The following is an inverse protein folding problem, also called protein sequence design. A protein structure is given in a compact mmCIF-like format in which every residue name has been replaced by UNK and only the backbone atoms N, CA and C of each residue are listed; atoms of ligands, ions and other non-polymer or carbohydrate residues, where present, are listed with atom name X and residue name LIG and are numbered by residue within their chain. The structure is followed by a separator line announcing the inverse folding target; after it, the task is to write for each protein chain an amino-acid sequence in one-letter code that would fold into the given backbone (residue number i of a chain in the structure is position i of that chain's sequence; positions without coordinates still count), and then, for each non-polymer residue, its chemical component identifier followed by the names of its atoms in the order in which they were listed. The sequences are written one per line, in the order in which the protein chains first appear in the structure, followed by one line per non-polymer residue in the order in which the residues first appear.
data_IF_466119155704
#
_entry.id   IF_466119155704
#
_cell.length_a   1.000
_cell.length_b   1.000
_cell.length_c   1.000
_cell.angle_alpha   90.00
_cell.angle_beta   90.00
_cell.angle_gamma   90.00
#
_symmetry.space_group_name_H-M   'P 1'
#
loop_
_entity.id
_entity.type
_entity.pdbx_description
1 polymer ?
#
# COMPACT_ATOMS: atom_id res chain seq x y z
N UNK A 1 -13.15 -8.77 7.51
CA UNK A 1 -13.48 -7.08 7.70
C UNK A 1 -14.17 -6.47 7.03
N UNK A 2 -15.58 -6.34 7.52
CA UNK A 2 -16.28 -5.72 6.74
C UNK A 2 -16.86 -4.20 7.26
N UNK A 3 -15.88 -4.19 7.73
CA UNK A 3 -15.90 -2.23 8.06
C UNK A 3 -15.56 -1.51 6.62
N UNK A 4 -14.82 -1.64 5.71
CA UNK A 4 -14.04 -0.76 4.13
C UNK A 4 -15.29 -0.82 3.47
N UNK A 5 -16.45 -1.32 3.08
CA UNK A 5 -17.21 -0.88 2.08
C UNK A 5 -18.35 -0.05 2.24
N UNK A 6 -19.16 0.05 3.80
CA UNK A 6 -19.51 0.87 4.47
C UNK A 6 -18.52 2.78 4.83
N UNK A 7 -17.26 2.39 5.04
CA UNK A 7 -16.27 3.48 5.23
C UNK A 7 -16.61 4.00 3.75
N UNK A 8 -16.51 3.27 2.63
CA UNK A 8 -16.03 3.73 1.33
C UNK A 8 -16.94 4.39 0.78
N UNK A 9 -18.46 3.89 1.02
CA UNK A 9 -19.72 4.65 1.15
C UNK A 9 -20.21 5.84 1.35
N UNK A 10 -19.46 6.39 2.58
CA UNK A 10 -19.53 7.63 2.99
C UNK A 10 -18.83 8.71 1.73
N UNK A 11 -17.60 7.98 1.24
CA UNK A 11 -16.87 9.29 0.36
C UNK A 11 -17.99 9.15 -0.53
N UNK A 12 -19.30 9.14 -0.44
CA UNK A 12 -19.85 9.91 -1.45
C UNK A 12 -21.21 10.88 -1.19
N UNK A 13 -20.90 11.51 0.30
CA UNK A 13 -21.57 12.38 0.48
C UNK A 13 -21.23 13.65 0.70
N UNK A 14 -22.52 14.73 0.96
CA UNK A 14 -22.03 15.86 0.46
C UNK A 14 -21.51 16.70 1.66
N UNK A 15 -21.07 16.23 3.04
CA UNK A 15 -20.94 17.10 4.03
C UNK A 15 -18.89 16.56 3.75
N UNK A 16 -18.68 17.55 3.66
CA UNK A 16 -16.61 17.98 3.68
C UNK A 16 -16.11 17.59 5.12
N UNK A 17 -16.70 17.68 6.19
CA UNK A 17 -16.28 17.19 7.33
C UNK A 17 -16.37 15.63 7.30
N UNK A 18 -17.57 15.05 7.07
CA UNK A 18 -17.61 13.88 7.01
C UNK A 18 -16.57 13.22 6.19
N UNK A 19 -16.67 13.39 5.08
CA UNK A 19 -15.70 12.83 3.53
C UNK A 19 -14.19 12.99 4.33
N UNK A 20 -13.65 14.17 5.10
CA UNK A 20 -12.19 14.41 5.51
C UNK A 20 -11.74 13.31 6.44
N UNK A 21 -13.48 13.17 7.45
CA UNK A 21 -12.68 12.17 8.90
C UNK A 21 -12.73 10.74 7.74
N UNK A 22 -13.60 10.43 6.90
CA UNK A 22 -13.43 9.10 6.13
C UNK A 22 -12.20 8.44 5.78
N UNK A 23 -11.29 9.77 4.63
CA UNK A 23 -10.42 9.59 4.27
C UNK A 23 -9.35 9.85 5.43
N UNK A 24 -9.14 10.43 6.44
CA UNK A 24 -8.21 10.33 7.45
C UNK A 24 -8.07 8.52 8.12
N UNK A 25 -9.73 8.58 8.01
CA UNK A 25 -9.78 7.08 8.59
C UNK A 25 -9.17 5.89 7.89
N UNK A 26 -9.36 6.08 6.54
CA UNK A 26 -9.14 5.11 5.42
C UNK A 26 -7.55 4.97 5.63
N UNK A 27 -6.70 6.53 5.62
CA UNK A 27 -5.41 6.33 5.29
C UNK A 27 -4.65 5.60 6.60
N UNK A 28 -5.38 5.83 7.91
CA UNK A 28 -4.84 5.38 9.04
C UNK A 28 -4.86 3.98 9.15
N UNK A 29 -6.32 3.34 8.60
CA UNK A 29 -6.58 2.07 8.31
C UNK A 29 -5.02 1.42 7.33
N UNK A 30 -5.11 2.25 6.29
CA UNK A 30 -3.99 1.17 5.34
C UNK A 30 -2.87 1.42 5.92
N UNK A 31 -2.04 2.66 6.60
CA UNK A 31 -0.64 2.72 7.28
C UNK A 31 -0.91 1.78 8.74
N UNK A 32 -1.62 1.49 8.96
CA UNK A 32 -1.45 0.28 10.48
C UNK A 32 -1.93 -1.14 9.61
N UNK A 33 -2.50 -1.47 8.91
CA UNK A 33 -2.50 -2.45 7.90
C UNK A 33 -1.34 -3.49 8.09
N UNK A 34 -0.23 -3.27 7.17
CA UNK A 34 1.39 -3.88 7.57
C UNK A 34 0.82 -4.73 6.76
N UNK A 35 1.07 -6.32 6.78
CA UNK A 35 1.05 -7.59 5.66
C UNK A 35 0.01 -7.65 5.03
N UNK A 36 -1.43 -6.93 5.62
CA UNK A 36 -2.57 -6.74 5.16
C UNK A 36 -3.19 -5.62 3.78
N UNK A 37 -2.18 -4.78 4.00
CA UNK A 37 -2.45 -3.63 3.13
C UNK A 37 -3.33 -3.95 2.06
N UNK A 38 -2.48 -4.93 0.77
CA UNK A 38 -2.99 -5.81 0.09
C UNK A 38 -4.59 -6.23 -0.29
N UNK A 39 -4.65 -6.87 0.76
CA UNK A 39 -6.10 -7.31 1.24
C UNK A 39 -7.41 -5.98 1.20
N UNK A 40 -6.66 -4.70 1.92
CA UNK A 40 -7.35 -3.64 2.25
C UNK A 40 -7.41 -3.20 0.88
N UNK A 41 -6.40 -2.68 -0.07
CA UNK A 41 -6.23 -1.72 -1.11
C UNK A 41 -7.10 -2.82 -2.34
N UNK A 42 -7.27 -4.26 -2.07
CA UNK A 42 -8.37 -4.77 -3.33
C UNK A 42 -9.74 -5.15 -2.80
N UNK A 43 -10.15 -4.97 -1.71
CA UNK A 43 -11.02 -4.30 -0.66
C UNK A 43 -11.68 -3.20 -1.31
N UNK A 44 -11.09 -2.30 -1.08
CA UNK A 44 -11.76 -1.02 -1.26
C UNK A 44 -11.59 -0.43 -3.14
N UNK A 45 -11.00 -1.14 -3.70
CA UNK A 45 -11.05 -1.43 -5.16
C UNK A 45 -12.45 -2.24 -5.24
N UNK A 46 -13.00 -3.12 -4.99
CA UNK A 46 -13.97 -4.00 -5.40
C UNK A 46 -14.96 -3.22 -5.18
N UNK A 47 -15.21 -2.57 -4.00
CA UNK A 47 -16.27 -1.81 -3.66
C UNK A 47 -16.38 -0.70 -4.38
N UNK A 48 -15.39 -0.20 -5.00
CA UNK A 48 -15.75 0.87 -5.61
C UNK A 48 -15.37 2.36 -4.71
N UNK A 49 -14.06 1.81 -4.16
CA UNK A 49 -13.79 2.74 -3.13
C UNK A 49 -12.76 3.74 -3.84
N UNK A 50 -11.89 3.35 -4.59
CA UNK A 50 -10.85 3.88 -5.45
C UNK A 50 -11.22 4.70 -6.59
N UNK A 51 -12.09 4.90 -6.98
CA UNK A 51 -12.76 5.40 -7.75
C UNK A 51 -13.42 7.02 -7.28
N UNK A 52 -13.79 6.68 -5.89
CA UNK A 52 -14.24 7.78 -5.41
C UNK A 52 -13.62 8.15 -3.99
N UNK A 53 -12.11 7.77 -4.32
CA UNK A 53 -11.09 9.00 -4.00
C UNK A 53 -10.58 9.12 -4.94
N UNK A 54 -10.58 8.69 -5.86
CA UNK A 54 -9.81 9.48 -7.17
C UNK A 54 -10.79 10.70 -7.44
N UNK A 55 -12.07 10.71 -7.54
CA UNK A 55 -13.03 11.72 -7.91
C UNK A 55 -12.87 12.98 -7.03
N UNK A 56 -12.38 12.69 -5.81
CA UNK A 56 -12.23 13.87 -4.59
C UNK A 56 -10.67 13.95 -4.74
N UNK A 57 -9.46 14.03 -5.44
CA UNK A 57 -8.81 14.49 -5.94
C UNK A 57 -9.05 15.71 -6.54
N UNK A 58 -10.22 16.14 -7.37
CA UNK A 58 -11.05 17.15 -7.92
C UNK A 58 -11.59 17.39 -6.60
N UNK A 59 -11.81 17.75 -5.47
CA UNK A 59 -12.45 18.46 -4.36
C UNK A 59 -12.01 20.18 -4.40
N UNK A 60 -13.37 21.13 -3.98
CA UNK A 60 -12.62 22.43 -3.83
C UNK A 60 -11.92 22.46 -2.33
N UNK A 61 -12.07 21.36 -1.76
CA UNK A 61 -11.37 21.36 -0.20
C UNK A 61 -10.20 20.82 0.04
N UNK A 62 -9.08 21.96 -0.45
CA UNK A 62 -7.47 21.68 -0.26
C UNK A 62 -7.47 20.78 0.67
N UNK A 63 -7.95 20.14 1.49
CA UNK A 63 -7.19 19.14 2.68
C UNK A 63 -7.98 17.69 1.92
N UNK A 64 -8.80 17.39 1.68
CA UNK A 64 -9.86 16.55 0.96
C UNK A 64 -8.90 16.10 -0.32
N UNK A 65 -8.48 17.09 -0.98
CA UNK A 65 -7.65 17.27 -2.12
C UNK A 65 -6.11 16.12 -1.52
N UNK A 66 -5.59 16.81 -0.83
CA UNK A 66 -4.36 16.26 -0.35
C UNK A 66 -4.42 15.04 0.39
N UNK A 67 -5.04 14.43 1.32
CA UNK A 67 -5.87 12.75 1.51
C UNK A 67 -6.05 12.33 0.80
N UNK A 68 -6.86 12.95 -0.50
CA UNK A 68 -7.09 11.96 -1.90
C UNK A 68 -6.04 11.16 -2.49
N UNK A 69 -4.95 12.37 -2.61
CA UNK A 69 -3.78 12.17 -3.36
C UNK A 69 -2.87 11.24 -2.51
N UNK A 70 -2.41 11.53 -1.24
CA UNK A 70 -1.59 11.17 -0.59
C UNK A 70 -1.66 9.37 -0.49
N UNK A 71 -3.11 9.05 -0.47
CA UNK A 71 -3.60 7.85 -0.35
C UNK A 71 -3.46 6.85 -1.47
N UNK A 72 -3.69 7.85 -2.47
CA UNK A 72 -3.51 7.10 -3.70
C UNK A 72 -1.94 6.81 -4.12
N UNK A 73 -0.87 8.10 -4.08
CA UNK A 73 0.38 8.02 -4.36
C UNK A 73 0.84 7.07 -3.33
N UNK A 74 0.53 6.52 -2.00
CA UNK A 74 1.21 5.50 -1.15
C UNK A 74 0.60 4.16 -1.28
N UNK A 75 -0.50 3.99 -1.66
CA UNK A 75 -1.16 2.83 -1.72
C UNK A 75 -1.66 2.52 -3.23
N UNK A 76 -1.56 3.17 -3.92
CA UNK A 76 -2.38 2.25 -5.48
C UNK A 76 -1.31 3.06 -6.36
N UNK A 77 -0.64 4.12 -6.31
CA UNK A 77 0.57 4.48 -7.36
C UNK A 77 1.51 3.73 -7.63
N UNK A 78 2.04 2.96 -6.89
CA UNK A 78 3.39 1.51 -7.33
C UNK A 78 2.27 -0.35 -7.61
N UNK A 79 1.97 0.08 -8.98
CA UNK A 79 2.20 -1.49 -9.20
C UNK A 79 3.76 -2.33 -9.75
N UNK A 80 4.69 -1.41 -9.67
CA UNK A 80 5.80 -1.46 -10.12
C UNK A 80 6.87 -1.46 -9.21
N UNK A 81 7.61 -2.48 -8.88
CA UNK A 81 9.38 -2.28 -8.38
C UNK A 81 8.88 -2.97 -6.50
N UNK A 82 8.50 -4.05 -6.30
CA UNK A 82 8.76 -4.82 -5.48
C UNK A 82 8.85 -6.19 -6.21
N UNK A 83 9.71 -6.85 -6.85
CA UNK A 83 10.05 -7.88 -7.05
C UNK A 83 11.43 -7.93 -6.00
N UNK A 84 10.55 -8.12 -4.81
CA UNK A 84 11.95 -8.70 -3.95
C UNK A 84 12.39 -10.44 -4.39
N UNK A 85 12.88 -11.27 -5.05
CA UNK A 85 13.52 -11.97 -5.59
C UNK A 85 14.53 -12.23 -4.64
N UNK A 86 14.06 -13.01 -3.12
CA UNK A 86 14.59 -13.64 -2.45
C UNK A 86 15.06 -14.53 -3.29
N UNK A 87 16.17 -14.67 -3.74
CA UNK A 87 17.21 -15.23 -4.43
C UNK A 87 17.98 -15.67 -3.58
N UNK A 88 17.98 -16.57 -2.12
CA UNK A 88 18.77 -16.75 -1.63
C UNK A 88 19.69 -17.67 -2.31
N UNK A 89 20.85 -17.68 -3.39
CA UNK A 89 21.79 -18.78 -3.52
C UNK A 89 22.57 -19.15 -2.63
N UNK A 90 22.63 -19.89 -1.28
CA UNK A 90 23.51 -20.76 -0.33
C UNK A 90 23.56 -22.17 -0.61
N UNK A 91 23.88 -22.87 -1.91
CA UNK A 91 24.47 -23.72 -1.98
C UNK A 91 25.69 -24.03 -1.66
N UNK A 92 26.70 -24.09 -0.65
CA UNK A 92 27.86 -24.44 -0.40
C UNK A 92 27.90 -26.19 -0.15
N UNK A 93 28.63 -26.90 -0.45
CA UNK A 93 29.75 -27.73 -0.12
C UNK A 93 29.80 -29.29 -0.73
N UNK A 94 31.43 -28.91 -0.58
CA UNK A 94 32.17 -30.05 -1.24
C UNK A 94 33.14 -29.61 -2.27
N UNK A 95 34.88 -29.56 -1.76
CA UNK A 95 35.42 -30.43 -0.08
C UNK A 95 36.96 -30.82 -0.82
N UNK A 96 37.95 -30.55 0.37
CA UNK A 96 38.92 -31.06 0.62
C UNK A 96 40.03 -30.15 -0.09
N UNK A 97 40.97 -29.69 1.24
CA UNK A 97 42.61 -30.07 1.15
C UNK A 97 43.22 -28.43 0.63
N UNK A 98 44.06 -27.66 1.34
CA UNK A 98 45.15 -27.41 1.33
C UNK A 98 46.47 -27.36 1.25
N UNK A 99 46.88 -27.06 -0.31
CA UNK A 99 48.45 -27.23 -0.28
C UNK A 99 49.22 -26.09 -0.52
N UNK A 100 49.92 -25.32 0.55
CA UNK A 100 51.01 -25.44 1.13
C UNK A 100 52.29 -24.73 -0.55
N UNK A 101 52.64 -23.82 -0.39
CA UNK A 101 53.65 -23.26 0.36
C UNK A 101 55.16 -23.02 -0.44
N UNK A 102 55.22 -21.56 -0.43
CA UNK A 102 56.57 -20.96 -1.07
C UNK A 102 57.50 -21.80 -0.77
N UNK A 103 58.69 -22.16 -2.08
CA UNK A 103 60.02 -22.25 -2.11
C UNK A 103 60.56 -22.81 -3.25
N UNK A 104 61.38 -22.35 -4.29
CA UNK A 104 62.81 -22.71 -4.34
C UNK A 104 63.08 -21.44 -4.99
#
# INVERSE_FOLDING_TARGET
MNVIPPFCSLLGIRDAQIVQVVLDGLNNILKKAGNRTEEICQKIEECGGLDKIEHLQNHENEEIYKLAYEIIDAFFSSEDDDVEQDGHFNDGQGGAQPAGGFNF
#
